data_IF_000376428768
#
_entry.id   IF_000376428768
#
_cell.length_a   1.000
_cell.length_b   1.000
_cell.length_c   1.000
_cell.angle_alpha   90.00
_cell.angle_beta   90.00
_cell.angle_gamma   90.00
#
_symmetry.space_group_name_H-M   'P 1'
#
loop_
_entity.id
_entity.type
_entity.pdbx_description
1 polymer ?
#
# COMPACT_ATOMS: atom_id res chain seq x y z
N UNK A 1 -24.44 5.20 -8.79
CA UNK A 1 -24.36 6.65 -9.59
C UNK A 1 -25.63 7.19 -9.06
N UNK A 2 -27.40 6.42 -10.30
CA UNK A 2 -28.68 6.43 -9.59
C UNK A 2 -28.94 6.02 -8.30
N UNK A 3 -28.25 5.07 -7.94
CA UNK A 3 -28.38 4.38 -6.57
C UNK A 3 -28.09 4.90 -5.33
N UNK A 4 -27.31 5.45 -5.66
CA UNK A 4 -26.60 6.25 -3.98
C UNK A 4 -26.74 7.75 -3.93
N UNK A 5 -27.17 8.57 -5.50
CA UNK A 5 -27.37 10.00 -5.78
C UNK A 5 -28.61 10.08 -5.91
N UNK A 6 -29.85 8.87 -5.52
CA UNK A 6 -31.48 9.10 -5.60
C UNK A 6 -31.88 7.94 -5.67
N UNK A 7 -31.56 7.08 -5.09
CA UNK A 7 -31.99 6.07 -4.96
C UNK A 7 -32.68 5.71 -3.56
N UNK A 8 -33.75 4.95 -3.06
CA UNK A 8 -34.22 4.54 -1.60
C UNK A 8 -33.36 4.09 -0.77
N UNK A 9 -31.95 3.17 -1.18
CA UNK A 9 -31.19 2.27 -0.49
C UNK A 9 -29.95 3.07 -0.96
N UNK A 10 -29.59 4.01 -0.30
CA UNK A 10 -28.30 4.64 -0.58
C UNK A 10 -26.84 3.42 -0.12
N UNK A 11 -27.60 3.47 1.48
CA UNK A 11 -26.85 2.66 2.19
C UNK A 11 -26.56 1.39 1.77
N UNK A 12 -27.82 0.40 1.17
CA UNK A 12 -27.95 -0.78 0.80
C UNK A 12 -26.99 -1.49 0.12
N UNK A 13 -27.11 -0.11 -0.84
CA UNK A 13 -26.32 -0.18 -2.08
C UNK A 13 -24.68 -0.34 -1.86
N UNK A 14 -24.12 0.45 -1.18
CA UNK A 14 -22.92 0.66 -0.72
C UNK A 14 -22.61 -0.69 0.31
N UNK A 15 -23.09 -0.79 0.96
CA UNK A 15 -23.18 -2.07 1.59
C UNK A 15 -22.69 -3.84 0.56
N UNK A 16 -24.10 -3.86 -0.37
CA UNK A 16 -23.74 -4.67 -1.07
C UNK A 16 -22.96 -4.81 -1.82
N UNK A 17 -22.21 -3.78 -2.46
CA UNK A 17 -21.51 -3.38 -3.29
C UNK A 17 -19.87 -3.97 -2.32
N UNK A 18 -19.67 -3.25 -1.15
CA UNK A 18 -18.87 -3.97 -0.76
C UNK A 18 -18.46 -5.12 0.08
N UNK A 19 -19.52 -5.96 0.18
CA UNK A 19 -19.46 -7.55 0.61
C UNK A 19 -19.23 -7.92 -0.68
N UNK A 20 -19.92 -7.86 -1.87
CA UNK A 20 -19.38 -8.47 -3.46
C UNK A 20 -17.97 -7.97 -3.56
N UNK A 21 -17.53 -7.16 -3.93
CA UNK A 21 -16.14 -6.95 -3.71
C UNK A 21 -15.35 -7.62 -2.75
N UNK A 22 -15.68 -7.71 -1.82
CA UNK A 22 -14.88 -8.61 -0.80
C UNK A 22 -14.91 -10.05 -1.22
N UNK A 23 -16.11 -10.82 -1.58
CA UNK A 23 -16.02 -11.96 -2.05
C UNK A 23 -15.19 -12.27 -3.34
N UNK A 24 -15.74 -11.25 -4.30
CA UNK A 24 -14.51 -11.40 -5.70
C UNK A 24 -13.09 -11.21 -5.26
N UNK A 25 -12.41 -10.33 -4.27
CA UNK A 25 -11.17 -10.75 -4.19
C UNK A 25 -10.57 -11.55 -3.48
N UNK A 26 -11.36 -12.28 -2.92
CA UNK A 26 -11.51 -13.47 -1.80
C UNK A 26 -10.83 -14.68 -3.07
N UNK A 27 -11.85 -14.94 -4.09
CA UNK A 27 -11.75 -16.12 -4.93
C UNK A 27 -10.82 -15.80 -6.12
N UNK A 28 -9.73 -14.60 -5.95
CA UNK A 28 -8.62 -14.61 -6.99
C UNK A 28 -7.51 -15.34 -6.75
N UNK A 29 -7.19 -15.93 -7.64
CA UNK A 29 -6.03 -16.56 -7.94
C UNK A 29 -5.09 -15.43 -7.99
N UNK A 30 -4.29 -14.59 -7.20
CA UNK A 30 -3.29 -13.80 -6.50
C UNK A 30 -1.82 -14.16 -7.68
N UNK A 31 -1.91 -15.40 -6.92
CA UNK A 31 -0.13 -15.96 -7.11
C UNK A 31 -0.31 -16.25 -9.02
N UNK A 32 -0.93 -16.41 -9.76
CA UNK A 32 -1.06 -16.34 -10.81
C UNK A 32 -1.37 -14.98 -11.76
N UNK A 33 -2.38 -14.10 -11.30
CA UNK A 33 -1.79 -12.90 -11.27
C UNK A 33 -1.05 -11.77 -11.38
N UNK A 34 -0.24 -12.51 -10.26
CA UNK A 34 1.27 -11.43 -10.21
C UNK A 34 2.08 -12.33 -11.20
N UNK A 35 1.96 -13.26 -11.48
CA UNK A 35 3.04 -13.96 -12.95
C UNK A 35 2.55 -13.39 -14.25
N UNK A 36 1.38 -13.33 -14.12
CA UNK A 36 0.77 -12.85 -15.82
C UNK A 36 1.35 -11.02 -15.88
N UNK A 37 0.76 -10.45 -14.95
CA UNK A 37 1.24 -9.07 -14.75
C UNK A 37 2.98 -8.68 -15.05
N UNK A 38 3.76 -9.45 -14.18
CA UNK A 38 4.61 -9.34 -14.63
C UNK A 38 5.48 -9.59 -15.81
N UNK A 39 5.05 -11.07 -16.72
CA UNK A 39 5.19 -11.31 -17.87
C UNK A 39 5.09 -10.46 -18.51
N UNK A 40 3.99 -10.01 -18.67
CA UNK A 40 3.34 -8.22 -19.65
C UNK A 40 4.30 -7.22 -19.39
N UNK A 41 4.79 -7.21 -18.63
CA UNK A 41 5.99 -6.30 -18.52
C UNK A 41 7.00 -6.17 -20.08
N UNK A 42 7.07 -4.90 -20.72
CA UNK A 42 7.91 -4.89 -21.32
C UNK A 42 9.56 -4.48 -21.24
N UNK A 43 10.47 -5.27 -21.40
CA UNK A 43 11.97 -4.15 -21.61
C UNK A 43 12.50 -4.36 -19.42
N UNK A 44 13.52 -3.92 -19.62
CA UNK A 44 14.12 -3.19 -18.47
C UNK A 44 12.93 -2.28 -17.98
N UNK A 45 12.22 -2.67 -16.51
CA UNK A 45 11.68 -1.68 -16.18
C UNK A 45 12.29 -0.70 -14.86
N UNK A 46 11.76 0.67 -14.25
CA UNK A 46 12.24 1.46 -13.90
C UNK A 46 12.61 0.58 -12.48
N UNK A 47 13.81 1.46 -11.70
CA UNK A 47 14.12 1.16 -10.39
C UNK A 47 12.65 0.41 -9.25
N UNK A 48 11.58 2.05 -9.15
CA UNK A 48 10.39 2.13 -8.53
C UNK A 48 9.74 0.43 -8.59
N UNK A 49 9.25 0.61 -10.25
CA UNK A 49 8.40 -0.92 -10.77
C UNK A 49 9.13 -1.87 -10.38
N UNK A 50 10.65 -2.03 -10.26
CA UNK A 50 11.68 -3.16 -9.92
C UNK A 50 10.98 -3.66 -8.51
N UNK A 51 11.20 -2.54 -7.70
CA UNK A 51 11.20 -2.58 -6.35
C UNK A 51 9.96 -3.03 -5.88
N UNK A 52 8.70 -2.50 -6.81
CA UNK A 52 7.23 -2.72 -6.56
C UNK A 52 6.81 -3.98 -6.36
N UNK A 53 7.81 -4.42 -7.73
CA UNK A 53 7.38 -6.33 -8.13
C UNK A 53 7.58 -7.08 -7.04
N UNK A 54 9.16 -6.71 -6.50
CA UNK A 54 9.71 -7.20 -5.82
C UNK A 54 9.42 -7.44 -4.57
N UNK A 55 8.61 -6.57 -4.24
CA UNK A 55 8.02 -6.67 -2.51
C UNK A 55 6.65 -6.97 -2.69
N UNK A 56 6.22 -7.11 -3.58
CA UNK A 56 4.98 -8.12 -3.73
C UNK A 56 5.31 -9.65 -3.93
N UNK A 57 5.91 -10.36 -4.15
CA UNK A 57 7.05 -11.04 -4.32
C UNK A 57 7.21 -11.45 -3.05
N UNK A 58 8.27 -10.61 -2.01
CA UNK A 58 8.54 -10.59 -0.95
C UNK A 58 7.32 -10.79 0.03
N UNK A 59 6.21 -9.99 0.37
CA UNK A 59 4.75 -9.86 0.70
C UNK A 59 4.33 -10.85 0.51
N UNK A 60 3.94 -11.99 -0.49
CA UNK A 60 3.58 -13.37 -0.99
C UNK A 60 4.03 -14.32 -0.64
N UNK A 61 5.52 -14.31 -0.15
CA UNK A 61 6.29 -15.30 -0.06
C UNK A 61 6.54 -15.34 1.59
N UNK A 62 6.69 -14.06 2.64
CA UNK A 62 6.81 -14.22 3.70
C UNK A 62 5.40 -14.58 4.73
N UNK A 63 4.36 -14.08 3.35
CA UNK A 63 2.82 -14.31 4.38
C UNK A 63 2.70 -12.99 5.04
N UNK A 64 3.11 -12.19 4.47
CA UNK A 64 2.67 -10.54 5.28
C UNK A 64 1.48 -10.59 5.48
N UNK A 65 1.37 -9.90 6.35
CA UNK A 65 -0.33 -9.20 6.86
C UNK A 65 -0.80 -8.01 5.98
N UNK A 66 0.44 -7.08 6.03
CA UNK A 66 0.72 -5.97 5.20
C UNK A 66 1.85 -5.36 3.98
N UNK A 67 1.85 -4.57 3.39
CA UNK A 67 2.88 -3.90 2.84
C UNK A 67 2.70 -2.18 2.88
N UNK A 68 3.79 -1.97 3.96
CA UNK A 68 3.57 -0.14 4.30
C UNK A 68 4.43 -0.04 3.44
N UNK A 69 4.12 1.07 2.54
CA UNK A 69 4.48 2.55 1.43
C UNK A 69 4.65 3.80 2.08
N UNK A 70 6.03 4.22 1.56
CA UNK A 70 5.99 5.43 1.93
C UNK A 70 6.22 6.04 0.83
N UNK A 71 5.11 7.08 -0.02
CA UNK A 71 5.28 7.96 -0.85
C UNK A 71 5.10 9.48 -0.75
N UNK A 72 5.58 10.25 -1.36
CA UNK A 72 4.78 12.15 -1.94
C UNK A 72 4.04 11.77 -2.50
N UNK A 73 4.24 11.69 -3.88
CA UNK A 73 3.26 11.54 -4.76
C UNK A 73 2.40 10.33 -5.04
N UNK A 74 2.93 9.69 -4.65
CA UNK A 74 1.72 8.01 -4.72
C UNK A 74 2.13 7.34 -6.18
N UNK A 75 3.24 7.54 -6.62
CA UNK A 75 3.69 6.87 -7.51
C UNK A 75 4.59 5.85 -7.55
N UNK A 76 5.03 5.37 -6.40
CA UNK A 76 5.19 4.23 -5.27
C UNK A 76 4.07 3.41 -5.17
N UNK A 77 3.45 3.74 -4.43
CA UNK A 77 2.02 3.22 -3.80
C UNK A 77 1.28 2.88 -5.37
N UNK A 78 1.00 3.14 -6.45
CA UNK A 78 0.64 2.99 -7.45
C UNK A 78 1.28 1.73 -8.24
N UNK A 79 2.21 1.92 -7.99
CA UNK A 79 3.08 0.77 -8.94
C UNK A 79 3.13 -0.54 -8.04
N UNK A 80 2.65 -0.37 -6.91
CA UNK A 80 2.51 -1.57 -5.29
C UNK A 80 1.39 -2.22 -5.74
N UNK A 81 0.33 -1.38 -6.15
CA UNK A 81 -0.98 -1.48 -6.28
C UNK A 81 -0.91 -2.74 -7.85
N UNK A 82 -0.67 -1.97 -8.61
CA UNK A 82 -0.36 -2.77 -10.01
C UNK A 82 0.05 -4.06 -10.02
N UNK A 83 0.64 -4.25 -9.23
CA UNK A 83 1.38 -5.84 -9.09
C UNK A 83 0.48 -6.66 -7.84
N UNK A 84 -0.69 -5.99 -7.86
CA UNK A 84 -2.29 -6.57 -7.01
C UNK A 84 -1.31 -7.75 -5.92
N UNK A 85 -1.04 -7.10 -4.71
CA UNK A 85 -0.86 -7.90 -3.63
C UNK A 85 -1.68 -8.33 -3.09
N UNK A 86 -1.66 -9.65 -2.48
CA UNK A 86 -3.21 -10.31 -1.82
C UNK A 86 -3.43 -9.35 -0.24
N UNK A 87 -2.45 -8.76 0.37
CA UNK A 87 -2.31 -8.09 1.17
C UNK A 87 -2.44 -6.63 1.43
N UNK A 88 -3.15 -5.58 2.34
CA UNK A 88 -3.38 -4.47 2.11
C UNK A 88 -2.41 -3.70 1.86
N UNK A 89 -2.47 -2.41 1.18
CA UNK A 89 -1.06 -2.04 1.13
C UNK A 89 -1.57 -0.33 2.13
N UNK A 90 -0.53 -0.45 3.38
CA UNK A 90 -0.85 1.00 3.86
C UNK A 90 -0.03 1.99 3.33
N UNK A 91 -0.12 2.88 2.74
CA UNK A 91 0.21 4.02 1.91
C UNK A 91 0.53 5.22 2.80
N UNK A 92 1.33 5.84 3.12
CA UNK A 92 1.90 6.92 3.92
C UNK A 92 2.31 8.17 3.37
N UNK A 93 1.80 9.05 3.09
CA UNK A 93 2.20 10.20 3.09
C UNK A 93 1.87 11.78 3.29
N UNK A 94 2.90 12.50 3.58
CA UNK A 94 2.38 13.58 4.09
C UNK A 94 1.48 14.43 3.54
N UNK A 95 1.13 14.67 1.89
CA UNK A 95 0.62 15.37 1.05
C UNK A 95 -0.47 14.84 1.06
N UNK A 96 -1.95 15.50 1.80
CA UNK A 96 -3.32 15.31 1.73
C UNK A 96 -4.05 15.04 0.39
N UNK A 97 -3.41 15.25 -0.55
CA UNK A 97 -3.86 15.42 -1.92
C UNK A 97 -3.88 13.75 -2.42
N UNK A 98 -2.71 13.23 -2.26
CA UNK A 98 -1.74 11.99 -2.51
C UNK A 98 -2.65 10.82 -1.69
N UNK A 99 -2.71 11.18 -0.48
CA UNK A 99 -3.94 10.28 0.00
C UNK A 99 -5.59 10.31 -0.26
N UNK A 100 -5.80 11.30 -0.71
CA UNK A 100 -7.29 11.49 -1.37
C UNK A 100 -7.15 10.38 -2.85
N UNK A 101 -6.20 10.66 -3.54
CA UNK A 101 -5.65 9.90 -4.54
C UNK A 101 -5.96 9.04 -4.55
N UNK A 102 -4.65 8.19 -3.53
CA UNK A 102 -4.54 6.65 -3.54
C UNK A 102 -5.64 6.05 -3.56
N UNK A 103 -6.59 6.53 -2.75
CA UNK A 103 -8.37 5.65 -2.62
C UNK A 103 -8.38 5.06 -4.32
N UNK A 104 -8.19 5.68 -5.18
CA UNK A 104 -8.52 4.59 -6.48
C UNK A 104 -7.46 3.85 -6.84
N UNK A 105 -6.40 3.42 -6.12
CA UNK A 105 -5.64 2.32 -6.27
C UNK A 105 -6.13 1.09 -5.44
N UNK A 106 -6.36 -0.31 -6.29
CA UNK A 106 -7.00 -1.44 -5.51
C UNK A 106 -5.92 -1.79 -4.66
N UNK A 107 -6.39 -2.10 -3.06
CA UNK A 107 -5.41 -2.60 -2.39
C UNK A 107 -5.16 -1.47 -1.40
N UNK A 108 -5.19 -0.50 -1.82
CA UNK A 108 -4.58 0.65 -1.08
C UNK A 108 -5.20 1.20 0.26
N UNK A 109 -4.68 1.80 1.14
CA UNK A 109 -5.43 1.81 2.90
C UNK A 109 -4.42 3.53 3.08
N UNK A 110 -4.68 4.54 2.32
CA UNK A 110 -3.79 5.42 2.80
C UNK A 110 -3.92 6.69 3.52
N UNK A 111 -2.93 6.98 4.63
CA UNK A 111 -2.30 7.33 5.97
C UNK A 111 -2.18 8.51 5.89
N UNK A 112 -3.21 9.67 6.15
CA UNK A 112 -1.91 11.34 6.14
C UNK A 112 -0.94 11.50 7.07
N UNK A 113 -0.21 10.82 7.24
CA UNK A 113 1.19 11.53 8.22
C UNK A 113 1.25 13.32 8.32
N UNK A 114 0.67 13.95 9.30
CA UNK A 114 0.45 15.48 9.72
C UNK A 114 1.99 15.60 10.04
N UNK A 115 3.10 14.83 11.08
CA UNK A 115 3.92 15.19 11.30
C UNK A 115 4.92 15.71 10.18
N UNK A 116 5.65 17.15 10.33
CA UNK A 116 6.27 17.64 9.58
C UNK A 116 7.93 16.64 9.69
N UNK A 117 8.42 17.06 8.45
CA UNK A 117 10.22 16.44 8.72
C UNK A 117 10.74 17.50 9.90
N UNK A 118 11.61 16.65 10.86
CA UNK A 118 12.68 17.77 11.49
C UNK A 118 13.89 17.55 10.33
N UNK A 119 14.27 18.77 10.05
CA UNK A 119 14.96 18.93 9.04
C UNK A 119 16.50 18.52 10.04
N UNK A 120 16.63 18.51 10.68
CA UNK A 120 17.63 17.93 11.92
C UNK A 120 17.92 16.76 12.11
N UNK A 121 16.80 16.13 12.18
CA UNK A 121 16.69 14.46 11.82
C UNK A 121 17.26 13.43 11.20
N UNK A 122 18.13 12.74 10.82
CA UNK A 122 18.56 11.97 9.94
C UNK A 122 17.45 11.14 9.62
N UNK A 123 17.47 10.81 7.80
CA UNK A 123 16.19 10.33 7.07
C UNK A 123 16.05 8.94 7.30
N UNK A 124 16.72 8.12 7.83
CA UNK A 124 16.27 6.77 8.07
C UNK A 124 15.77 6.88 9.28
N UNK A 125 15.68 8.23 10.17
CA UNK A 125 15.02 7.73 12.00
C UNK A 125 13.60 8.21 11.03
N UNK A 126 13.47 9.89 10.24
CA UNK A 126 12.52 9.80 9.89
C UNK A 126 11.13 8.81 9.11
N UNK A 127 11.61 8.35 8.48
CA UNK A 127 11.29 6.58 7.54
C UNK A 127 11.11 6.00 9.08
N UNK A 128 12.02 5.45 9.29
CA UNK A 128 11.22 4.70 10.73
C UNK A 128 10.45 5.07 11.50
N UNK A 129 10.43 6.18 12.00
CA UNK A 129 9.51 6.92 12.74
C UNK A 129 8.43 6.52 11.53
N UNK A 130 7.66 7.00 10.47
CA UNK A 130 6.67 6.25 9.83
C UNK A 130 6.28 5.53 9.70
N UNK A 131 7.13 4.09 9.79
CA UNK A 131 6.86 2.99 9.35
C UNK A 131 6.30 2.72 10.44
N UNK A 132 6.83 2.67 12.13
CA UNK A 132 6.15 2.44 13.51
C UNK A 132 5.06 3.15 13.47
N UNK A 133 4.63 4.50 12.94
CA UNK A 133 3.35 4.85 13.06
C UNK A 133 2.69 4.15 12.31
N UNK A 134 3.11 3.88 10.84
CA UNK A 134 2.02 3.16 9.65
C UNK A 134 1.73 1.68 10.59
N UNK A 135 2.69 1.25 11.22
CA UNK A 135 2.14 -0.12 12.18
C UNK A 135 1.32 -0.01 13.37
N UNK A 136 1.01 1.41 14.36
CA UNK A 136 0.48 1.67 14.86
C UNK A 136 -0.67 1.71 14.69
N UNK A 137 -0.82 2.61 13.30
CA UNK A 137 -2.52 2.62 12.62
C UNK A 137 -2.71 1.61 12.03
N UNK A 138 -2.17 0.43 11.62
CA UNK A 138 -2.66 -0.74 10.92
C UNK A 138 -2.88 -1.73 12.25
N UNK A 139 -2.28 -1.66 13.80
CA UNK A 139 -3.04 -2.10 14.22
C UNK A 139 -4.35 -1.58 14.82
N UNK A 140 -4.44 0.19 14.98
CA UNK A 140 -5.90 0.59 15.43
C UNK A 140 -6.84 0.08 13.99
N UNK A 141 -6.33 -0.14 13.17
CA UNK A 141 -7.90 -0.86 12.37
C UNK A 141 -7.94 -2.00 12.10
N UNK A 142 -7.23 -3.13 12.66
CA UNK A 142 -7.72 -4.16 12.61
C UNK A 142 -6.54 -4.85 11.87
N UNK A 143 -6.07 -4.03 10.98
CA UNK A 143 -5.42 -4.99 9.29
C UNK A 143 -3.40 -5.80 10.01
N UNK A 144 -3.34 -5.17 11.34
CA UNK A 144 -2.35 -5.93 11.78
C UNK A 144 -2.67 -5.97 13.44
N UNK A 145 -1.29 -7.09 13.43
CA UNK A 145 -1.28 -7.46 15.04
C UNK A 145 0.03 -8.01 14.71
N UNK A 146 0.38 -8.05 16.79
CA UNK A 146 1.37 -8.22 17.14
C UNK A 146 2.22 -9.50 16.79
N UNK A 147 3.07 -9.34 16.12
CA UNK A 147 4.40 -10.66 15.57
C UNK A 147 3.91 -11.11 14.04
N UNK A 148 2.92 -10.06 13.21
CA UNK A 148 3.06 -9.79 12.19
C UNK A 148 3.76 -9.80 11.34
N UNK A 149 4.27 -10.15 9.90
CA UNK A 149 5.14 -9.52 9.55
C UNK A 149 4.55 -9.01 8.04
N UNK A 150 5.11 -7.91 8.12
CA UNK A 150 5.04 -6.73 7.11
C UNK A 150 6.41 -6.35 6.15
N UNK A 151 5.98 -5.92 5.14
CA UNK A 151 7.01 -5.22 4.21
C UNK A 151 7.00 -3.84 3.76
N UNK A 152 8.15 -3.60 4.35
CA UNK A 152 8.24 -1.80 4.03
C UNK A 152 8.82 -1.51 2.76
N UNK A 153 8.11 -0.07 1.82
CA UNK A 153 9.24 0.15 0.96
C UNK A 153 9.09 1.28 0.91
N UNK A 154 10.33 2.00 0.56
CA UNK A 154 10.83 3.82 0.80
C UNK A 154 11.55 3.33 -0.32
N UNK A 155 12.24 4.98 -0.44
CA UNK A 155 13.35 5.37 -0.84
C UNK A 155 15.22 5.38 0.73
N UNK A 156 16.27 5.35 0.25
CA UNK A 156 16.79 4.96 0.91
C UNK A 156 17.31 6.69 1.22
N UNK A 157 17.24 7.52 0.00
CA UNK A 157 17.31 9.05 0.34
C UNK A 157 16.34 9.84 0.42
N UNK A 158 16.30 11.35 0.65
CA UNK A 158 15.48 12.40 0.33
C UNK A 158 15.38 12.67 -0.95
N UNK A 159 14.26 12.88 -1.40
CA UNK A 159 13.87 13.52 -3.14
C UNK A 159 13.12 12.35 -4.06
N UNK A 160 12.49 13.12 -5.26
CA UNK A 160 11.07 12.66 -5.62
C UNK A 160 11.88 11.01 -6.15
N UNK A 161 10.89 10.29 -6.58
CA UNK A 161 11.16 9.04 -7.24
C UNK A 161 12.20 8.48 -6.80
N UNK A 162 13.05 8.41 -5.80
CA UNK A 162 14.12 7.40 -5.19
C UNK A 162 13.61 6.28 -4.37
N UNK A 163 12.52 5.61 -4.64
CA UNK A 163 12.04 3.96 -3.82
C UNK A 163 13.08 3.38 -4.68
N UNK A 164 14.19 2.83 -3.72
CA UNK A 164 14.64 1.79 -3.96
C UNK A 164 15.00 0.76 -3.08
N UNK A 165 14.29 0.68 -1.76
CA UNK A 165 14.20 -0.18 -0.66
C UNK A 165 13.30 -0.61 -0.51
N UNK A 166 13.36 -2.13 -0.01
CA UNK A 166 12.50 -3.25 0.32
C UNK A 166 12.85 -3.90 1.65
N UNK A 167 11.89 -3.35 2.85
CA UNK A 167 12.85 -4.25 4.03
C UNK A 167 11.27 -4.90 4.70
N UNK A 168 12.20 -6.30 5.13
CA UNK A 168 11.14 -7.10 6.14
C UNK A 168 11.36 -7.09 7.20
N UNK A 169 10.11 -6.55 8.51
CA UNK A 169 9.71 -6.25 9.62
C UNK A 169 8.46 -7.50 9.99
N UNK A 170 9.04 -6.91 11.52
CA UNK A 170 7.60 -7.38 12.43
C UNK A 170 7.16 -6.57 12.75
N UNK A 171 5.90 -6.66 13.05
CA UNK A 171 4.89 -5.34 14.24
C UNK A 171 5.63 -5.90 15.48
N UNK A 172 6.26 -5.09 16.12
CA UNK A 172 6.04 -5.17 18.04
C UNK A 172 4.92 -5.74 18.85
#
# INVERSE_FOLDING_TARGET
SGETAKGAYPLEAVRMMAETCCEAESAMCYRQLHADLNGAMKGPVDTTAAVAASAVVSASTSDAAAIIVLSVTGNTTRLVSKFRPRCPILAISRDPMTCRIAHLYRGVYPFHYAAERDASAAWEADVSSRIQWAMAKGVEIGALRSGDKIVAVHGWKSGDSSTNTVRSLVVP
#
